data_IF_492960965414
#
_entry.id   IF_492960965414
#
_cell.length_a   1.000
_cell.length_b   1.000
_cell.length_c   1.000
_cell.angle_alpha   90.00
_cell.angle_beta   90.00
_cell.angle_gamma   90.00
#
_symmetry.space_group_name_H-M   'P 1'
#
loop_
_entity.id
_entity.type
_entity.pdbx_description
1 polymer ?
#
# COMPACT_ATOMS: atom_id res chain seq x y z
N UNK A 1 -14.30 41.40 -62.54
CA UNK A 1 -13.02 39.84 -62.55
C UNK A 1 -13.22 39.37 -61.41
N UNK A 2 -13.58 38.87 -60.73
CA UNK A 2 -13.79 37.74 -59.53
C UNK A 2 -12.11 36.92 -59.32
N UNK A 3 -11.79 37.53 -58.15
CA UNK A 3 -11.23 36.08 -57.36
C UNK A 3 -11.64 35.25 -56.34
N UNK A 4 -12.37 33.88 -56.91
CA UNK A 4 -12.26 32.98 -56.08
C UNK A 4 -11.66 32.95 -54.11
N UNK A 5 -12.99 32.77 -53.71
CA UNK A 5 -13.13 32.68 -52.29
C UNK A 5 -12.49 31.24 -51.76
N UNK A 6 -10.70 31.55 -51.12
CA UNK A 6 -10.91 29.67 -51.24
C UNK A 6 -11.29 29.18 -50.01
N UNK A 7 -11.71 28.04 -50.11
CA UNK A 7 -12.45 27.41 -49.07
C UNK A 7 -11.22 26.29 -48.37
N UNK A 8 -10.73 27.14 -47.29
CA UNK A 8 -9.53 26.70 -46.41
C UNK A 8 -10.41 25.72 -44.98
N UNK A 9 -9.54 25.12 -45.05
CA UNK A 9 -10.22 23.61 -44.06
C UNK A 9 -10.48 24.48 -42.95
N UNK A 10 -11.64 24.33 -42.46
CA UNK A 10 -11.87 25.46 -41.01
C UNK A 10 -11.95 23.91 -39.74
N UNK A 11 -12.54 22.69 -40.33
CA UNK A 11 -12.37 21.59 -39.86
C UNK A 11 -10.83 21.18 -38.93
N UNK A 12 -9.96 21.35 -39.38
CA UNK A 12 -8.86 20.56 -39.18
C UNK A 12 -8.17 21.72 -37.63
N UNK A 13 -8.37 22.64 -38.02
CA UNK A 13 -8.07 23.24 -36.40
C UNK A 13 -9.09 22.56 -35.11
N UNK A 14 -10.16 22.88 -35.49
CA UNK A 14 -10.93 22.15 -34.21
C UNK A 14 -10.21 20.53 -33.33
N UNK A 15 -10.18 19.88 -34.79
CA UNK A 15 -9.73 18.71 -34.70
C UNK A 15 -8.56 18.67 -33.95
N UNK A 16 -7.59 19.52 -33.95
CA UNK A 16 -5.92 19.78 -33.42
C UNK A 16 -6.03 20.40 -32.02
N UNK A 17 -7.33 20.88 -31.89
CA UNK A 17 -7.17 21.71 -30.35
C UNK A 17 -8.31 20.92 -29.53
N UNK A 18 -9.17 19.93 -30.19
CA UNK A 18 -9.86 18.93 -29.59
C UNK A 18 -8.36 17.43 -28.82
N UNK A 19 -8.04 16.67 -29.72
CA UNK A 19 -6.52 16.34 -29.94
C UNK A 19 -5.93 16.56 -28.41
N UNK A 20 -5.48 17.92 -28.58
CA UNK A 20 -4.37 18.95 -27.41
C UNK A 20 -5.32 19.02 -26.12
N UNK A 21 -6.33 19.08 -26.08
CA UNK A 21 -6.75 19.09 -24.76
C UNK A 21 -7.17 17.81 -24.46
N UNK A 22 -7.28 16.11 -24.98
CA UNK A 22 -7.71 15.38 -25.01
C UNK A 22 -6.17 14.80 -24.34
N UNK A 23 -5.07 15.02 -25.03
CA UNK A 23 -3.40 14.94 -24.62
C UNK A 23 -3.27 15.64 -23.30
N UNK A 24 -3.86 17.31 -22.92
CA UNK A 24 -4.17 17.64 -21.92
C UNK A 24 -4.33 16.68 -20.62
N UNK A 25 -5.62 16.36 -21.10
CA UNK A 25 -6.55 16.33 -19.97
C UNK A 25 -6.02 14.46 -19.44
N UNK A 26 -5.06 13.64 -20.52
CA UNK A 26 -4.26 12.39 -20.50
C UNK A 26 -3.04 13.05 -19.63
N UNK A 27 -2.58 13.84 -20.16
CA UNK A 27 -1.45 13.99 -18.79
C UNK A 27 -1.55 14.72 -18.13
N UNK A 28 -2.37 15.54 -17.46
CA UNK A 28 -3.27 15.83 -16.21
C UNK A 28 -3.59 14.93 -15.33
N UNK A 29 -4.27 13.47 -15.56
CA UNK A 29 -4.26 12.81 -15.25
C UNK A 29 -3.17 11.82 -14.96
N UNK A 30 -2.50 11.97 -15.77
CA UNK A 30 -1.20 10.96 -15.74
C UNK A 30 -0.36 11.52 -14.66
N UNK A 31 0.05 13.13 -14.57
CA UNK A 31 0.43 13.48 -13.51
C UNK A 31 0.07 13.66 -12.03
N UNK A 32 -1.16 13.28 -11.87
CA UNK A 32 -1.70 13.47 -10.79
C UNK A 32 -1.75 14.68 -10.26
N UNK A 33 -1.69 15.76 -11.15
CA UNK A 33 -2.01 17.21 -10.25
C UNK A 33 -3.55 17.38 -9.73
N UNK A 34 -4.42 16.66 -10.13
CA UNK A 34 -5.83 16.29 -9.61
C UNK A 34 -5.78 15.76 -8.04
N UNK A 35 -4.67 15.41 -7.45
CA UNK A 35 -4.40 15.01 -6.09
C UNK A 35 -3.58 15.93 -5.34
N UNK A 36 -2.62 17.02 -6.17
CA UNK A 36 -1.81 18.16 -5.59
C UNK A 36 -2.88 19.10 -5.97
N UNK A 37 -4.37 19.53 -6.39
CA UNK A 37 -5.17 20.51 -6.57
C UNK A 37 -5.92 20.36 -5.09
N UNK A 38 -5.99 19.24 -4.65
CA UNK A 38 -7.03 18.90 -3.28
C UNK A 38 -8.62 18.75 -4.07
N UNK A 39 -8.41 18.68 -5.19
CA UNK A 39 -9.68 17.77 -5.76
C UNK A 39 -10.35 16.47 -5.89
N UNK A 40 -9.43 16.03 -6.16
CA UNK A 40 -9.31 14.38 -5.72
C UNK A 40 -8.41 14.02 -4.30
N UNK A 41 -9.44 13.31 -3.22
CA UNK A 41 -9.21 13.19 -2.14
C UNK A 41 -8.16 11.62 -2.36
N UNK A 42 -6.77 11.75 -1.73
CA UNK A 42 -6.22 10.50 -1.87
C UNK A 42 -7.21 9.34 -1.89
N UNK A 43 -7.07 8.20 -2.19
CA UNK A 43 -8.16 7.03 -2.04
C UNK A 43 -7.90 6.39 -0.10
N UNK A 44 -6.71 6.56 0.22
CA UNK A 44 -6.88 6.87 1.82
C UNK A 44 -7.40 7.22 2.60
N UNK A 45 -7.92 8.55 2.35
CA UNK A 45 -8.87 9.52 3.02
C UNK A 45 -10.33 9.34 2.28
N UNK A 46 -10.76 8.41 1.47
CA UNK A 46 -11.81 8.20 1.31
C UNK A 46 -12.13 6.58 1.36
N UNK A 47 -11.23 5.76 2.21
CA UNK A 47 -10.97 4.49 2.68
C UNK A 47 -10.75 4.40 4.35
N UNK A 48 -10.43 5.17 4.30
CA UNK A 48 -10.08 5.40 5.92
C UNK A 48 -10.71 6.62 6.72
N UNK A 49 -12.34 6.44 7.81
CA UNK A 49 -12.74 7.57 7.39
C UNK A 49 -12.91 8.06 9.00
N UNK A 50 -11.49 7.59 9.74
CA UNK A 50 -11.22 8.25 11.57
C UNK A 50 -10.14 8.46 11.52
N UNK A 51 -9.74 9.17 12.21
CA UNK A 51 -8.14 9.32 12.67
C UNK A 51 -7.46 7.83 13.45
N UNK A 52 -6.68 7.31 12.80
CA UNK A 52 -5.74 6.37 13.80
C UNK A 52 -6.29 5.88 14.82
N UNK A 53 -6.19 4.86 14.84
CA UNK A 53 -6.31 4.57 16.33
C UNK A 53 -4.96 3.86 16.96
N UNK A 54 -4.78 5.29 18.12
CA UNK A 54 -3.28 4.85 18.43
C UNK A 54 -3.07 3.92 19.63
N UNK A 55 -3.94 3.77 20.38
CA UNK A 55 -3.92 2.93 21.44
C UNK A 55 -3.96 1.40 20.79
N UNK A 56 -5.10 0.88 20.27
CA UNK A 56 -4.79 -0.46 19.20
C UNK A 56 -3.27 -0.28 18.75
N UNK A 57 -2.66 0.89 17.73
CA UNK A 57 -1.39 1.06 17.29
C UNK A 57 -0.04 0.43 18.07
N UNK A 58 -0.29 1.39 19.41
CA UNK A 58 0.91 0.90 20.28
C UNK A 58 0.81 -0.26 20.93
N UNK A 59 -0.45 -1.03 21.19
CA UNK A 59 -0.77 -1.85 21.45
C UNK A 59 -0.13 -3.42 20.92
N UNK A 60 -0.75 -2.78 19.47
CA UNK A 60 0.71 -4.31 18.85
C UNK A 60 2.02 -3.87 17.90
N UNK A 61 2.63 -2.80 18.06
CA UNK A 61 3.90 -2.25 18.35
C UNK A 61 4.69 -2.48 19.68
N UNK A 62 3.80 -2.73 20.69
CA UNK A 62 4.44 -3.02 22.44
C UNK A 62 4.25 -4.66 21.93
N UNK A 63 3.78 -5.14 21.51
CA UNK A 63 2.98 -6.91 21.28
C UNK A 63 4.40 -7.49 20.60
N UNK A 64 4.60 -6.82 19.30
CA UNK A 64 5.77 -7.03 18.36
C UNK A 64 7.18 -6.76 19.25
N UNK A 65 7.14 -5.41 19.97
CA UNK A 65 8.99 -5.59 20.83
C UNK A 65 8.75 -6.93 21.95
N UNK A 66 7.59 -7.04 22.26
CA UNK A 66 7.66 -7.87 23.58
C UNK A 66 7.67 -9.45 23.17
N UNK A 67 7.71 -9.45 21.79
CA UNK A 67 8.07 -11.00 20.91
C UNK A 67 9.20 -10.94 20.58
N UNK A 68 10.01 -9.93 20.94
CA UNK A 68 11.43 -9.97 20.74
C UNK A 68 12.05 -9.05 19.29
N UNK A 69 10.87 -8.02 18.45
CA UNK A 69 11.10 -7.08 17.57
C UNK A 69 11.78 -6.69 17.90
N UNK A 70 12.93 -6.07 16.79
CA UNK A 70 13.67 -4.98 16.62
C UNK A 70 12.57 -4.20 15.87
N UNK A 71 11.90 -2.78 17.04
CA UNK A 71 11.17 -2.19 16.21
C UNK A 71 12.03 -0.60 15.38
N UNK A 72 13.42 -0.25 15.24
CA UNK A 72 13.89 0.33 14.66
C UNK A 72 13.91 0.25 13.26
N UNK A 73 12.81 1.57 12.82
CA UNK A 73 12.20 1.53 11.75
C UNK A 73 11.35 0.80 10.95
N UNK A 74 10.53 0.32 12.31
CA UNK A 74 8.86 -0.15 12.48
C UNK A 74 8.02 1.04 12.86
N UNK A 75 7.01 1.17 11.93
CA UNK A 75 5.85 2.06 12.35
C UNK A 75 4.47 1.18 11.92
N UNK A 76 3.55 0.91 13.16
CA UNK A 76 2.47 0.41 12.94
C UNK A 76 1.78 1.01 12.96
N UNK A 77 0.18 1.69 12.25
CA UNK A 77 -0.54 2.47 12.13
C UNK A 77 -2.20 1.22 11.95
N UNK A 78 -3.13 1.16 13.09
CA UNK A 78 -4.15 0.95 13.18
C UNK A 78 -5.46 1.60 12.43
N UNK A 79 -5.95 1.45 11.20
CA UNK A 79 -7.11 2.53 10.81
C UNK A 79 -8.09 1.70 10.22
N UNK A 80 -9.20 2.14 10.85
CA UNK A 80 -10.71 2.09 10.78
C UNK A 80 -11.38 1.96 9.66
N UNK A 81 -12.01 1.23 8.71
CA UNK A 81 -12.84 0.85 7.37
C UNK A 81 -13.87 1.83 7.32
N UNK A 82 -13.48 2.88 6.39
CA UNK A 82 -14.51 3.50 6.18
C UNK A 82 -15.84 2.20 5.28
N UNK A 83 -17.24 2.62 5.64
CA UNK A 83 -18.29 2.08 5.30
C UNK A 83 -17.95 0.03 5.26
N UNK A 84 -16.98 -0.12 5.90
CA UNK A 84 -16.89 -1.82 6.56
C UNK A 84 -16.75 -1.94 8.28
N UNK A 85 -17.01 -3.13 8.75
CA UNK A 85 -17.20 -3.30 10.06
C UNK A 85 -15.53 -3.85 9.87
N UNK A 86 -14.79 -3.27 10.46
CA UNK A 86 -13.34 -3.19 11.12
C UNK A 86 -12.12 -2.16 10.52
N UNK A 87 -11.07 -3.14 11.25
CA UNK A 87 -9.89 -1.96 11.55
C UNK A 87 -8.91 -2.87 10.33
N UNK A 88 -7.81 -1.75 9.67
CA UNK A 88 -6.90 -2.53 9.10
C UNK A 88 -5.77 -1.84 9.95
N UNK A 89 -4.89 -3.18 10.14
CA UNK A 89 -3.31 -2.44 10.61
C UNK A 89 -2.05 -2.51 9.16
N UNK A 90 -1.53 -1.41 9.28
CA UNK A 90 -0.44 -0.63 8.17
C UNK A 90 0.56 -0.91 8.94
N UNK A 91 1.54 -2.22 8.95
CA UNK A 91 2.91 -2.17 9.07
C UNK A 91 3.78 -2.07 8.33
N UNK A 92 4.69 -0.56 8.48
CA UNK A 92 5.64 -0.20 7.27
C UNK A 92 6.94 -0.67 8.31
N UNK A 93 7.66 -1.28 7.28
CA UNK A 93 9.29 -1.97 7.00
C UNK A 93 10.04 -0.99 6.37
N UNK A 94 10.65 -0.04 7.13
CA UNK A 94 11.32 0.97 6.56
C UNK A 94 13.14 1.17 6.40
N UNK A 95 13.66 0.68 5.99
CA UNK A 95 15.36 0.73 5.64
C UNK A 95 16.12 1.59 5.72
N UNK A 96 15.56 2.61 5.40
CA UNK A 96 15.76 4.36 5.40
C UNK A 96 15.80 4.70 6.53
N UNK A 97 15.07 3.74 7.86
CA UNK A 97 15.30 4.35 8.91
C UNK A 97 16.18 3.33 9.66
N UNK A 98 16.72 2.17 9.06
CA UNK A 98 17.28 1.60 9.74
C UNK A 98 16.85 -0.05 10.01
N UNK A 99 15.29 0.05 9.21
CA UNK A 99 14.82 -1.69 9.32
C UNK A 99 15.91 -2.54 8.47
N UNK A 100 16.18 -3.57 9.04
CA UNK A 100 16.80 -4.57 8.36
C UNK A 100 16.18 -6.24 7.87
N UNK A 101 15.96 -5.87 6.53
CA UNK A 101 14.89 -7.25 6.16
C UNK A 101 15.91 -8.75 6.49
N UNK A 102 16.98 -8.57 6.45
CA UNK A 102 17.39 -9.99 6.98
C UNK A 102 17.20 -10.56 7.98
N UNK A 103 16.92 -10.06 9.21
CA UNK A 103 16.43 -10.16 10.27
C UNK A 103 14.82 -10.74 9.92
N UNK A 104 14.32 -10.51 9.25
CA UNK A 104 12.91 -11.90 8.71
C UNK A 104 13.07 -12.95 8.52
N UNK A 105 14.27 -13.19 8.17
CA UNK A 105 14.15 -14.71 7.79
C UNK A 105 15.25 -15.43 8.13
N UNK A 106 15.85 -15.43 9.54
CA UNK A 106 16.31 -15.93 10.63
C UNK A 106 15.65 -16.42 11.61
N UNK A 107 16.48 -18.21 11.89
CA UNK A 107 15.79 -18.52 13.10
C UNK A 107 16.39 -17.81 14.53
N UNK A 108 14.65 -17.29 14.85
CA UNK A 108 14.72 -16.73 16.33
C UNK A 108 14.64 -15.25 15.65
N UNK A 109 14.26 -14.67 14.79
CA UNK A 109 14.49 -13.54 13.95
C UNK A 109 12.71 -12.76 14.06
N UNK A 110 12.84 -11.30 13.28
CA UNK A 110 11.54 -10.45 13.68
C UNK A 110 10.40 -11.34 12.57
N UNK A 111 10.67 -12.64 12.07
CA UNK A 111 9.94 -13.32 11.12
C UNK A 111 8.76 -14.07 12.15
N UNK A 112 8.86 -14.99 13.15
CA UNK A 112 8.41 -15.22 14.00
C UNK A 112 7.63 -14.73 14.94
N UNK A 113 8.21 -13.30 15.56
CA UNK A 113 7.14 -12.01 16.29
C UNK A 113 6.30 -11.37 15.11
N UNK A 114 6.53 -11.50 14.03
CA UNK A 114 5.18 -11.12 13.09
C UNK A 114 4.38 -12.10 12.65
N UNK A 115 4.64 -13.39 12.97
CA UNK A 115 3.95 -14.35 13.01
C UNK A 115 2.79 -14.48 14.53
N UNK A 116 3.52 -14.47 15.39
CA UNK A 116 3.08 -14.46 16.76
C UNK A 116 1.92 -13.54 16.80
N UNK A 117 2.59 -12.36 16.40
CA UNK A 117 1.72 -11.11 17.13
C UNK A 117 0.33 -10.92 15.98
N UNK A 118 0.79 -11.43 14.21
CA UNK A 118 -0.69 -11.20 13.41
C UNK A 118 -0.85 -12.64 12.96
N UNK A 119 -0.63 -13.77 13.84
CA UNK A 119 -1.00 -14.93 13.41
C UNK A 119 -2.71 -15.18 14.72
N UNK A 120 -2.73 -14.36 15.84
CA UNK A 120 -3.46 -14.47 17.22
C UNK A 120 -4.90 -14.02 16.73
N UNK A 121 -5.67 -14.30 17.77
CA UNK A 121 -6.62 -13.92 18.56
C UNK A 121 -6.75 -11.94 18.76
N UNK A 122 -5.61 -11.89 19.51
CA UNK A 122 -4.85 -10.27 19.28
C UNK A 122 -5.44 -9.49 18.48
N UNK A 123 -5.59 -9.52 17.26
CA UNK A 123 -6.37 -8.81 15.75
C UNK A 123 -7.45 -8.98 16.04
N UNK A 124 -8.00 -10.47 16.41
CA UNK A 124 -9.88 -10.03 16.59
C UNK A 124 -10.47 -9.66 17.91
N UNK A 125 -9.49 -8.93 19.08
CA UNK A 125 -9.81 -8.51 19.75
C UNK A 125 -10.02 -6.74 20.00
N UNK A 126 -9.15 -6.79 18.95
CA UNK A 126 -8.64 -5.50 18.35
C UNK A 126 -9.79 -4.96 17.05
N UNK A 127 -10.79 -5.89 16.60
CA UNK A 127 -11.64 -5.86 15.37
C UNK A 127 -10.88 -5.35 14.40
N UNK A 128 -9.48 -5.74 14.08
CA UNK A 128 -8.21 -6.09 13.01
C UNK A 128 -9.04 -6.64 12.08
N UNK A 129 -9.55 -6.10 10.81
CA UNK A 129 -9.95 -7.79 9.72
C UNK A 129 -8.49 -7.94 8.69
N UNK A 130 -7.66 -6.63 8.43
CA UNK A 130 -7.03 -6.69 7.18
C UNK A 130 -5.79 -6.62 8.15
N UNK A 131 -4.57 -6.80 7.52
CA UNK A 131 -3.49 -6.31 7.72
C UNK A 131 -2.75 -5.87 6.48
N UNK A 132 -1.92 -5.21 6.12
CA UNK A 132 -0.85 -4.22 5.21
C UNK A 132 -0.04 -4.27 5.59
N UNK A 133 1.35 -5.06 4.80
CA UNK A 133 2.65 -5.08 5.45
C UNK A 133 3.17 -3.94 4.05
N UNK A 134 3.90 -2.88 4.40
CA UNK A 134 4.70 -2.04 3.28
C UNK A 134 5.93 -2.38 3.64
N UNK A 135 6.81 -2.49 2.57
CA UNK A 135 8.49 -2.00 2.85
C UNK A 135 8.81 -1.28 2.19
N UNK A 136 9.89 -0.45 2.45
CA UNK A 136 10.42 0.62 2.60
C UNK A 136 12.02 0.47 1.88
N UNK A 137 12.31 1.29 0.70
CA UNK A 137 13.88 0.62 0.43
C UNK A 137 14.82 1.40 1.23
N UNK A 138 15.91 1.61 1.06
CA UNK A 138 17.11 2.47 1.92
C UNK A 138 16.79 3.90 0.99
N UNK A 139 16.30 4.28 0.18
CA UNK A 139 16.12 5.27 -0.55
C UNK A 139 14.89 6.01 0.06
N UNK A 140 13.65 5.21 0.99
CA UNK A 140 12.43 5.51 1.40
C UNK A 140 11.50 5.38 0.53
N UNK A 141 11.99 4.22 -0.44
CA UNK A 141 10.61 4.47 -1.28
C UNK A 141 9.90 3.20 -0.98
N UNK A 142 8.64 3.09 -1.22
CA UNK A 142 8.13 1.67 -0.76
C UNK A 142 8.23 0.79 -2.57
N UNK A 143 8.21 -0.08 -1.85
CA UNK A 143 8.63 -1.20 -3.42
C UNK A 143 8.11 -2.34 -3.09
N UNK A 144 7.42 -2.88 -2.14
CA UNK A 144 6.08 -4.37 -1.67
C UNK A 144 5.16 -3.11 -1.11
N UNK A 145 4.05 -3.32 -1.42
CA UNK A 145 2.81 -3.59 -0.34
C UNK A 145 2.08 -4.38 -0.42
N UNK A 146 1.92 -5.57 0.69
CA UNK A 146 1.09 -6.47 0.48
C UNK A 146 -0.13 -6.41 1.52
N UNK A 147 -1.60 -6.59 1.26
CA UNK A 147 -2.47 -6.90 1.96
C UNK A 147 -3.37 -8.23 1.79
N UNK A 148 -3.64 -8.25 3.48
CA UNK A 148 -3.88 -9.84 3.45
C UNK A 148 -5.06 -9.57 4.34
N UNK A 149 -6.25 -10.11 4.33
CA UNK A 149 -7.41 -11.02 5.29
C UNK A 149 -6.80 -11.45 5.89
N UNK A 150 -7.43 -10.67 7.73
CA UNK A 150 -7.02 -11.27 9.05
C UNK A 150 -7.04 -13.18 8.68
N UNK A 151 -8.48 -13.36 8.45
CA UNK A 151 -8.97 -14.67 8.24
C UNK A 151 -8.12 -15.82 7.16
N UNK A 152 -7.66 -15.14 6.12
CA UNK A 152 -6.51 -15.72 5.38
C UNK A 152 -5.19 -16.12 6.20
N UNK A 153 -5.05 -15.35 6.63
CA UNK A 153 -3.34 -15.65 7.48
C UNK A 153 -3.63 -16.54 8.52
N UNK A 154 -4.91 -16.56 8.89
CA UNK A 154 -5.00 -17.53 10.09
C UNK A 154 -5.12 -18.88 9.25
N UNK A 155 -5.58 -19.28 8.23
CA UNK A 155 -5.85 -20.60 7.14
C UNK A 155 -4.25 -21.11 7.47
N UNK A 156 -3.60 -20.10 7.12
CA UNK A 156 -1.83 -20.42 7.28
C UNK A 156 -1.60 -21.16 8.30
N UNK A 157 -1.24 -21.35 9.22
CA UNK A 157 -0.63 -20.89 10.16
C UNK A 157 -1.34 -22.57 10.68
N UNK A 158 -3.09 -22.17 10.60
CA UNK A 158 -3.61 -23.73 11.18
C UNK A 158 -3.55 -24.97 10.43
N UNK A 159 -3.18 -24.65 9.35
CA UNK A 159 -3.52 -25.83 8.30
C UNK A 159 -2.54 -26.25 7.02
N UNK A 160 -0.94 -25.51 6.89
CA UNK A 160 -0.17 -25.75 6.27
C UNK A 160 -0.78 -25.39 4.53
N UNK A 161 -1.78 -24.41 5.29
CA UNK A 161 -2.40 -24.68 3.67
C UNK A 161 -1.90 -23.83 2.59
N UNK A 162 -2.76 -24.02 1.31
CA UNK A 162 -2.14 -24.16 -0.31
C UNK A 162 -1.79 -22.29 -0.50
N UNK A 163 -0.44 -22.30 -0.51
CA UNK A 163 0.27 -20.87 -0.68
C UNK A 163 -0.53 -20.02 -1.80
N UNK A 164 -1.14 -20.78 -2.86
CA UNK A 164 -1.99 -20.15 -3.68
C UNK A 164 -3.39 -19.99 -3.19
N UNK A 165 -3.55 -20.49 -2.79
CA UNK A 165 -5.19 -19.65 -1.73
C UNK A 165 -4.39 -18.01 -1.26
N UNK A 166 -3.32 -18.31 -0.50
CA UNK A 166 -2.81 -16.60 0.38
C UNK A 166 -2.51 -16.00 -1.13
N UNK A 167 -1.81 -16.49 -2.24
CA UNK A 167 -1.64 -15.39 -3.16
C UNK A 167 -2.95 -15.00 -4.01
N UNK A 168 -3.56 -15.37 -3.37
CA UNK A 168 -4.92 -15.11 -4.19
C UNK A 168 -6.18 -14.22 -3.66
N UNK A 169 -5.54 -14.36 -2.15
CA UNK A 169 -6.28 -13.19 -1.23
C UNK A 169 -5.68 -12.05 -0.91
N UNK A 170 -4.40 -12.18 -1.08
CA UNK A 170 -3.94 -11.13 -1.21
C UNK A 170 -3.82 -10.06 -2.45
N UNK A 171 -4.12 -8.52 -1.95
CA UNK A 171 -3.84 -7.88 -2.60
C UNK A 171 -2.25 -7.55 -2.93
N UNK A 172 -2.00 -6.74 -3.52
CA UNK A 172 -0.46 -6.09 -3.35
C UNK A 172 0.24 -5.31 -4.60
N UNK A 173 1.38 -4.15 -4.72
CA UNK A 173 1.64 -3.60 -5.16
C UNK A 173 3.22 -3.97 -4.81
N UNK A 174 3.48 -4.75 -6.00
CA UNK A 174 5.43 -5.06 -5.94
C UNK A 174 6.15 -4.34 -7.37
N UNK A 175 7.17 -3.73 -6.58
CA UNK A 175 8.06 -3.01 -7.85
C UNK A 175 9.24 -3.87 -7.71
N UNK A 176 8.73 -4.72 -8.40
CA UNK A 176 9.89 -5.63 -9.41
C UNK A 176 11.49 -5.36 -9.81
N UNK A 177 11.63 -3.61 -10.32
CA UNK A 177 13.03 -3.74 -10.30
C UNK A 177 13.04 -2.68 -8.75
N UNK A 178 12.52 -2.60 -7.78
CA UNK A 178 12.77 -2.23 -6.64
C UNK A 178 13.15 -3.70 -5.58
N UNK A 179 12.82 -4.29 -5.80
CA UNK A 179 13.20 -5.78 -5.10
C UNK A 179 14.01 -6.22 -5.43
N UNK A 180 14.45 -6.26 -6.35
CA UNK A 180 15.97 -7.04 -7.44
C UNK A 180 17.00 -6.33 -7.03
N UNK A 181 16.93 -5.34 -6.54
CA UNK A 181 18.01 -4.44 -6.56
C UNK A 181 18.59 -4.47 -4.62
N UNK A 182 16.89 -4.76 -3.91
CA UNK A 182 17.45 -5.04 -2.72
C UNK A 182 17.57 -6.64 -2.36
N UNK A 183 17.21 -7.73 -2.51
CA UNK A 183 17.62 -9.03 -2.71
C UNK A 183 18.69 -9.05 -3.03
N UNK A 184 19.36 -8.85 -4.64
CA UNK A 184 20.17 -8.85 -5.31
C UNK A 184 21.62 -8.30 -4.74
N UNK A 185 21.78 -7.75 -3.24
CA UNK A 185 23.00 -6.91 -2.77
C UNK A 185 23.22 -8.22 -1.91
#
# INVERSE_FOLDING_TARGET
MEPKKRRGCGGCGVVVIVLLLLVAWAAAMRWGVLEKLGLRQPIAEQVFALPPDREASEALLGALQAAGMDTQGVSLHVLPMAGQAGSAAILTLDASRGFDPERLSGDGGDGDALEQVFGHDALQELGITRVAVDYVDDRGKSIVTLTAPVEALRQLGEKGADEKELLRAVMGRIDIPGLVREVGR
#
